data_IF_437588967881
#
_entry.id   IF_437588967881
#
_cell.length_a   1.000
_cell.length_b   1.000
_cell.length_c   1.000
_cell.angle_alpha   90.00
_cell.angle_beta   90.00
_cell.angle_gamma   90.00
#
_symmetry.space_group_name_H-M   'P 1'
#
loop_
_entity.id
_entity.type
_entity.pdbx_description
1 polymer ?
#
# COMPACT_ATOMS: atom_id res chain seq x y z
N UNK A 1 -37.42 -1.50 -26.54
CA UNK A 1 -37.70 0.00 -26.92
C UNK A 1 -37.24 0.83 -25.42
N UNK A 2 -36.56 2.06 -25.51
CA UNK A 2 -36.07 3.05 -24.66
C UNK A 2 -36.68 3.62 -23.58
N UNK A 3 -36.13 3.68 -22.37
CA UNK A 3 -36.42 5.13 -21.62
C UNK A 3 -37.82 4.96 -20.68
N UNK A 4 -37.58 5.89 -19.43
CA UNK A 4 -36.69 6.42 -18.97
C UNK A 4 -37.41 6.91 -17.59
N UNK A 5 -36.01 6.58 -16.35
CA UNK A 5 -35.87 6.95 -14.58
C UNK A 5 -37.29 7.34 -14.17
N UNK A 6 -36.85 7.30 -12.91
CA UNK A 6 -37.23 7.90 -11.86
C UNK A 6 -36.54 7.57 -10.55
N UNK A 7 -36.05 8.72 -10.17
CA UNK A 7 -34.81 8.94 -9.24
C UNK A 7 -35.79 8.87 -8.12
N UNK A 8 -35.34 8.32 -6.79
CA UNK A 8 -35.83 9.38 -5.14
C UNK A 8 -35.68 8.29 -3.95
N UNK A 9 -34.58 8.42 -3.10
CA UNK A 9 -34.59 8.06 -2.07
C UNK A 9 -33.74 6.23 -2.10
N UNK A 10 -32.68 5.86 -1.80
CA UNK A 10 -32.28 5.63 -0.48
C UNK A 10 -31.27 5.17 -0.58
N UNK A 11 -30.47 5.96 0.84
CA UNK A 11 -29.07 5.43 0.75
C UNK A 11 -27.62 6.32 0.82
N UNK A 12 -27.36 7.26 1.32
CA UNK A 12 -26.26 7.32 1.54
C UNK A 12 -25.24 6.20 1.90
N UNK A 13 -24.00 5.96 1.12
CA UNK A 13 -23.30 5.07 1.25
C UNK A 13 -21.71 5.02 0.22
N UNK A 14 -21.19 5.72 1.12
CA UNK A 14 -19.77 6.10 0.60
C UNK A 14 -19.18 5.10 0.21
N UNK A 15 -18.62 5.65 -1.62
CA UNK A 15 -18.24 4.15 -2.29
C UNK A 15 -17.00 4.22 -2.33
N UNK A 16 -16.56 4.60 -0.86
CA UNK A 16 -15.26 4.16 -0.51
C UNK A 16 -15.62 2.09 -0.54
N UNK A 17 -15.12 1.55 -1.84
CA UNK A 17 -14.70 0.32 -2.41
C UNK A 17 -13.59 -0.34 -0.86
N UNK A 18 -14.32 -0.69 0.00
CA UNK A 18 -13.76 -1.50 0.99
C UNK A 18 -12.94 -2.60 0.18
N UNK A 19 -12.13 -2.23 -0.49
CA UNK A 19 -11.21 -3.34 -1.20
C UNK A 19 -9.95 -2.92 0.02
N UNK A 20 -10.24 -3.56 1.01
CA UNK A 20 -9.00 -4.32 1.89
C UNK A 20 -7.78 -4.99 0.84
N UNK A 21 -7.46 -3.99 -0.13
CA UNK A 21 -6.36 -4.88 -1.17
C UNK A 21 -5.21 -4.61 0.12
N UNK A 22 -4.66 -5.97 0.73
CA UNK A 22 -3.76 -5.95 1.53
C UNK A 22 -2.88 -5.86 0.78
N UNK A 23 -2.23 -4.51 0.45
CA UNK A 23 -0.95 -2.97 -0.27
C UNK A 23 -0.33 -3.71 0.88
N UNK A 24 0.84 -4.41 0.03
CA UNK A 24 2.02 -5.42 0.57
C UNK A 24 2.77 -3.97 0.08
N UNK A 25 3.38 -3.45 1.50
CA UNK A 25 4.12 -2.23 1.55
C UNK A 25 5.82 -2.59 2.05
N UNK A 26 6.32 -2.30 2.03
CA UNK A 26 8.11 -2.30 2.42
C UNK A 26 7.78 -0.97 3.15
N UNK A 27 7.77 -1.12 4.32
CA UNK A 27 8.07 -0.46 5.77
C UNK A 27 9.04 -0.06 6.52
N UNK A 28 10.27 0.48 6.65
CA UNK A 28 11.59 0.82 7.38
C UNK A 28 11.49 0.72 8.88
N UNK A 29 11.80 -0.16 9.72
CA UNK A 29 12.03 -0.41 10.92
C UNK A 29 12.28 0.51 11.78
N UNK A 30 13.13 1.23 11.41
CA UNK A 30 13.57 2.93 12.43
C UNK A 30 12.55 3.90 11.62
N UNK A 31 12.51 4.25 11.03
CA UNK A 31 11.59 5.98 10.80
C UNK A 31 10.18 5.88 10.39
N UNK A 32 9.73 4.63 10.29
CA UNK A 32 8.70 4.16 10.00
C UNK A 32 7.95 4.13 8.26
N UNK A 33 8.91 5.10 7.42
CA UNK A 33 8.75 5.48 5.80
C UNK A 33 8.30 4.26 5.57
N UNK A 34 6.94 4.65 4.82
CA UNK A 34 6.40 3.28 4.04
C UNK A 34 6.62 3.48 2.77
N UNK A 35 6.64 2.22 1.82
CA UNK A 35 6.58 2.61 0.75
C UNK A 35 6.12 1.37 -0.27
N UNK A 36 4.94 1.82 -1.47
CA UNK A 36 3.70 1.17 -1.77
C UNK A 36 4.05 0.43 -2.77
N UNK A 37 4.86 1.14 -3.63
CA UNK A 37 5.47 1.31 -4.95
C UNK A 37 5.91 -0.17 -5.40
N UNK A 38 5.19 -0.96 -5.96
CA UNK A 38 5.97 -2.51 -6.79
C UNK A 38 7.20 -2.56 -6.51
N UNK A 39 7.98 -1.84 -7.31
CA UNK A 39 9.30 -1.71 -7.66
C UNK A 39 10.05 -1.78 -6.49
N UNK A 40 9.55 -0.79 -5.34
CA UNK A 40 10.31 -0.42 -3.76
C UNK A 40 10.24 -2.12 -2.95
N UNK A 41 8.71 -2.76 -3.04
CA UNK A 41 8.85 -3.65 -2.59
C UNK A 41 9.78 -4.68 -2.67
N UNK A 42 9.44 -5.12 -4.18
CA UNK A 42 10.77 -5.95 -4.79
C UNK A 42 12.08 -5.60 -4.79
N UNK A 43 12.30 -4.52 -4.36
CA UNK A 43 14.02 -4.37 -3.91
C UNK A 43 14.22 -5.07 -2.27
N UNK A 44 13.00 -4.37 -1.49
CA UNK A 44 12.87 -4.84 -0.20
C UNK A 44 12.83 -6.20 0.46
N UNK A 45 12.16 -6.87 -0.44
CA UNK A 45 11.97 -8.69 -0.92
C UNK A 45 13.51 -9.32 -0.69
N UNK A 46 14.07 -8.37 -1.71
CA UNK A 46 15.31 -9.08 -2.39
C UNK A 46 16.38 -8.82 -1.37
N UNK A 47 16.18 -7.36 -0.85
CA UNK A 47 17.08 -7.22 -0.07
C UNK A 47 17.28 -7.64 1.29
N UNK A 48 15.84 -8.44 1.67
CA UNK A 48 15.78 -8.84 3.17
C UNK A 48 15.99 -10.09 2.92
N UNK A 49 15.84 -10.97 1.48
CA UNK A 49 15.83 -12.18 1.29
C UNK A 49 17.69 -12.25 1.35
N UNK A 50 18.59 -11.28 0.81
CA UNK A 50 20.14 -11.00 1.01
C UNK A 50 20.37 -11.09 2.65
N UNK A 51 19.73 -10.49 3.11
CA UNK A 51 19.59 -10.09 4.40
C UNK A 51 20.26 -8.64 4.85
N UNK A 52 20.75 -7.85 3.73
CA UNK A 52 20.39 -6.14 3.63
C UNK A 52 19.75 -5.61 2.97
N UNK A 53 18.79 -5.15 3.69
CA UNK A 53 17.80 -3.90 2.97
C UNK A 53 17.83 -2.70 3.25
N UNK A 54 18.78 -1.91 2.97
CA UNK A 54 18.71 -0.24 4.32
C UNK A 54 17.52 0.29 3.42
N UNK A 55 17.27 1.16 4.37
CA UNK A 55 16.23 2.26 4.15
C UNK A 55 16.74 3.19 2.92
N UNK A 56 15.64 3.39 2.10
CA UNK A 56 16.06 4.50 1.39
C UNK A 56 16.38 5.55 1.67
N UNK A 57 15.85 6.03 3.23
CA UNK A 57 15.75 7.47 3.79
C UNK A 57 17.29 7.65 4.36
N UNK A 58 18.42 8.28 3.40
CA UNK A 58 19.30 8.42 3.81
C UNK A 58 19.80 8.98 5.00
N UNK A 59 18.70 9.99 6.03
CA UNK A 59 18.79 10.22 7.35
C UNK A 59 18.11 9.04 8.05
N UNK A 60 18.10 8.25 7.59
CA UNK A 60 17.56 6.58 8.87
C UNK A 60 18.28 5.46 8.21
N UNK A 61 19.55 4.93 9.46
CA UNK A 61 20.19 3.74 9.18
C UNK A 61 19.30 2.81 9.84
N UNK A 62 17.80 2.44 9.07
CA UNK A 62 17.14 1.35 9.33
C UNK A 62 17.01 0.64 8.05
N UNK A 63 16.08 -0.25 8.35
CA UNK A 63 16.06 -1.59 7.65
C UNK A 63 14.33 -1.64 7.27
N UNK A 64 14.53 -1.91 5.66
CA UNK A 64 13.17 -2.33 4.92
C UNK A 64 12.72 -3.88 5.35
N UNK A 65 11.09 -3.88 6.14
CA UNK A 65 10.73 -4.86 6.06
C UNK A 65 9.00 -4.93 5.35
N UNK A 66 8.90 -5.76 5.14
CA UNK A 66 7.44 -6.05 3.75
C UNK A 66 6.73 -6.91 4.32
N UNK A 67 5.93 -5.75 5.21
CA UNK A 67 4.17 -6.13 5.68
C UNK A 67 3.05 -6.29 4.53
N UNK A 68 2.72 -7.58 4.60
CA UNK A 68 1.58 -8.13 3.75
C UNK A 68 0.68 -8.18 4.18
#
# INVERSE_FOLDING_TARGET
MVDIYSMEDIGRDDGQSLVEFYQVKAVCNQCGASYEDVESIEQARKGIADGYAPCPNLSCPGELEVNE
#
